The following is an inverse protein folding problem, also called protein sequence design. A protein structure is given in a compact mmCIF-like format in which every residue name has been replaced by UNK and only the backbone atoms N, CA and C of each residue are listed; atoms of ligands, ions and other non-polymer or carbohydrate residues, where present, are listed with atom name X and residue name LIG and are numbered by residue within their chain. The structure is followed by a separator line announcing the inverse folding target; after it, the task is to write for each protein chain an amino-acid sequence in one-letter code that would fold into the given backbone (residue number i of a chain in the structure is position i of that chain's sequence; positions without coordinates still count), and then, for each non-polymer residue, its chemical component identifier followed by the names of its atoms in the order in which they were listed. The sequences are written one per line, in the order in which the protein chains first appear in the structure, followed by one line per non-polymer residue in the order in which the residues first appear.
data_IF_865897034336
#
_entry.id   IF_865897034336
#
_cell.length_a   1.000
_cell.length_b   1.000
_cell.length_c   1.000
_cell.angle_alpha   90.00
_cell.angle_beta   90.00
_cell.angle_gamma   90.00
#
_symmetry.space_group_name_H-M   'P 1'
#
loop_
_entity.id
_entity.type
_entity.pdbx_description
1 polymer ?
#
# COMPACT_ATOMS: atom_id res chain seq x y z
N UNK A 1 34.52 -14.19 -40.28
CA UNK A 1 34.64 -12.88 -39.42
C UNK A 1 34.09 -11.80 -40.04
N UNK A 2 33.20 -10.94 -39.31
CA UNK A 2 33.00 -9.69 -39.43
C UNK A 2 33.04 -8.74 -38.46
N UNK A 3 33.90 -7.84 -38.80
CA UNK A 3 34.61 -6.36 -38.13
C UNK A 3 33.47 -6.20 -37.20
N UNK A 4 33.65 -6.41 -35.80
CA UNK A 4 33.28 -5.11 -35.28
C UNK A 4 33.38 -3.83 -35.27
N UNK A 5 32.62 -2.60 -35.27
CA UNK A 5 33.22 -1.53 -35.55
C UNK A 5 33.74 -0.77 -33.60
N UNK A 6 35.07 -0.18 -33.97
CA UNK A 6 35.12 0.42 -33.05
C UNK A 6 34.13 0.95 -31.94
N UNK A 7 34.22 0.56 -30.43
CA UNK A 7 33.58 1.42 -29.53
C UNK A 7 34.03 2.85 -29.30
N UNK A 8 33.29 3.51 -29.70
CA UNK A 8 33.77 5.19 -29.30
C UNK A 8 33.64 5.30 -27.72
N UNK A 9 35.11 5.90 -27.39
CA UNK A 9 35.17 6.02 -26.11
C UNK A 9 33.94 6.96 -25.33
N UNK A 10 33.17 6.78 -24.15
CA UNK A 10 32.47 7.49 -23.63
C UNK A 10 33.11 7.76 -22.05
N UNK A 11 34.44 8.66 -22.45
CA UNK A 11 34.70 9.56 -21.54
C UNK A 11 33.35 10.10 -20.95
N UNK A 12 32.92 9.34 -19.82
CA UNK A 12 31.77 10.23 -18.89
C UNK A 12 33.21 11.13 -17.83
N UNK A 13 32.90 12.20 -18.44
CA UNK A 13 33.35 13.40 -17.32
C UNK A 13 32.43 13.01 -16.40
N UNK A 14 32.70 13.24 -15.27
CA UNK A 14 32.48 13.74 -13.62
C UNK A 14 31.22 14.41 -13.92
N UNK A 15 29.51 14.42 -13.85
CA UNK A 15 28.75 14.68 -13.77
C UNK A 15 29.08 16.01 -12.84
N UNK A 16 28.92 17.11 -13.41
CA UNK A 16 28.92 18.50 -12.24
C UNK A 16 28.11 18.92 -11.47
N UNK A 17 28.80 19.01 -10.30
CA UNK A 17 27.33 18.84 -9.16
C UNK A 17 26.29 19.80 -9.53
N UNK A 18 26.17 21.31 -10.19
CA UNK A 18 25.36 21.66 -10.79
C UNK A 18 25.31 22.41 -12.24
N UNK A 19 24.19 22.13 -13.08
CA UNK A 19 23.95 22.05 -14.51
C UNK A 19 24.01 23.67 -14.54
N UNK A 20 24.33 24.90 -15.32
CA UNK A 20 24.16 26.26 -15.52
C UNK A 20 24.24 25.98 -17.63
N UNK A 21 24.00 27.09 -17.81
CA UNK A 21 23.49 27.38 -19.16
C UNK A 21 24.79 26.98 -19.88
N UNK A 22 25.91 26.66 -19.98
CA UNK A 22 27.25 26.31 -20.24
C UNK A 22 27.59 24.88 -20.11
N UNK A 23 26.84 24.04 -18.85
CA UNK A 23 27.08 23.17 -18.45
C UNK A 23 25.96 22.22 -18.80
N UNK A 24 24.65 22.77 -19.56
CA UNK A 24 23.64 21.75 -19.56
C UNK A 24 23.93 20.96 -20.73
N UNK A 25 23.95 19.59 -20.79
CA UNK A 25 24.35 18.88 -21.94
C UNK A 25 23.11 18.98 -23.64
N UNK A 26 24.04 19.28 -24.67
CA UNK A 26 22.93 20.03 -25.61
C UNK A 26 21.49 19.77 -25.79
N UNK A 27 21.28 18.19 -25.74
CA UNK A 27 20.12 17.65 -25.64
C UNK A 27 18.79 18.39 -24.54
N UNK A 28 19.15 18.79 -24.14
CA UNK A 28 18.65 19.17 -22.71
C UNK A 28 18.59 21.02 -22.55
N UNK A 29 18.65 21.38 -23.98
CA UNK A 29 18.99 23.17 -23.66
C UNK A 29 17.61 23.21 -24.30
N UNK A 30 17.30 21.89 -24.96
CA UNK A 30 15.27 22.37 -25.66
C UNK A 30 14.65 22.08 -24.88
N UNK A 31 14.09 23.17 -24.30
CA UNK A 31 13.06 22.81 -23.40
C UNK A 31 11.65 22.14 -23.58
N UNK A 32 11.64 22.48 -24.78
CA UNK A 32 10.12 22.24 -25.60
C UNK A 32 10.29 20.55 -25.25
N UNK A 33 10.48 19.76 -25.38
CA UNK A 33 11.24 18.33 -25.67
C UNK A 33 11.12 17.80 -24.17
N UNK A 34 11.19 18.19 -23.09
CA UNK A 34 11.23 17.71 -21.90
C UNK A 34 9.91 17.33 -21.54
N UNK A 35 9.74 16.17 -20.55
CA UNK A 35 8.57 15.40 -20.19
C UNK A 35 7.64 16.30 -19.91
N UNK A 36 6.40 16.73 -19.76
CA UNK A 36 5.60 17.33 -19.21
C UNK A 36 5.15 16.72 -17.97
N UNK A 37 4.64 17.58 -16.77
CA UNK A 37 3.95 17.28 -15.58
C UNK A 37 2.74 17.72 -15.24
N UNK A 38 2.00 16.70 -14.61
CA UNK A 38 0.76 16.35 -13.93
C UNK A 38 0.85 17.53 -12.34
N UNK A 39 -0.10 18.71 -12.80
CA UNK A 39 -0.08 19.54 -11.76
C UNK A 39 -1.29 18.95 -10.91
N UNK A 40 -0.70 18.91 -9.52
CA UNK A 40 -1.63 18.23 -8.50
C UNK A 40 -2.81 19.40 -8.34
N UNK A 41 -4.00 18.29 -8.66
CA UNK A 41 -5.40 18.78 -8.36
C UNK A 41 -5.61 18.96 -6.39
N UNK A 42 -6.22 19.75 -5.87
CA UNK A 42 -7.15 19.97 -4.98
C UNK A 42 -7.78 18.44 -4.22
N UNK A 43 -8.07 17.65 -5.18
CA UNK A 43 -8.98 16.65 -5.03
C UNK A 43 -7.82 15.40 -4.51
N UNK A 44 -6.93 15.73 -5.81
CA UNK A 44 -5.56 15.04 -5.15
C UNK A 44 -4.88 15.04 -3.66
N UNK A 45 -4.58 16.53 -3.55
CA UNK A 45 -3.95 17.01 -2.72
C UNK A 45 -5.17 16.63 -0.86
N UNK A 46 -6.23 16.73 -1.19
CA UNK A 46 -6.88 16.57 -0.06
C UNK A 46 -6.47 14.74 0.59
N UNK A 47 -6.52 13.86 -0.78
CA UNK A 47 -6.20 12.72 -0.27
C UNK A 47 -4.70 12.28 -0.08
N UNK A 48 -3.71 13.35 -0.46
CA UNK A 48 -2.59 12.92 0.16
C UNK A 48 -1.89 13.15 1.39
N UNK A 49 -2.76 14.61 2.22
CA UNK A 49 -2.87 15.31 3.34
C UNK A 49 -4.45 15.20 3.69
N UNK A 50 -4.83 14.10 4.55
CA UNK A 50 -5.66 13.55 5.02
C UNK A 50 -6.00 15.18 6.47
N UNK A 51 -5.26 15.89 6.46
CA UNK A 51 -5.65 16.93 7.55
C UNK A 51 -6.28 18.06 7.26
N UNK A 52 -5.84 18.36 5.55
CA UNK A 52 -6.45 19.32 5.01
C UNK A 52 -7.85 19.69 4.54
N UNK A 53 -8.24 20.64 4.94
CA UNK A 53 -9.82 21.13 4.68
C UNK A 53 -9.57 21.16 3.01
N UNK A 54 -11.22 20.91 2.59
CA UNK A 54 -11.40 21.32 0.93
C UNK A 54 -10.76 22.53 0.74
N UNK A 55 -10.95 23.77 1.05
CA UNK A 55 -10.74 25.13 0.77
C UNK A 55 -9.02 25.67 1.01
N UNK A 56 -8.23 24.69 1.96
CA UNK A 56 -7.00 24.43 2.30
C UNK A 56 -6.39 24.07 1.04
N UNK A 57 -7.08 22.79 0.61
CA UNK A 57 -6.71 22.03 -0.45
C UNK A 57 -6.54 22.37 -2.07
N UNK A 58 -7.53 23.30 -2.33
CA UNK A 58 -7.76 24.31 -3.44
C UNK A 58 -6.92 25.19 -3.49
N UNK A 59 -6.70 26.29 -2.04
CA UNK A 59 -6.11 27.65 -2.04
C UNK A 59 -4.47 26.70 -2.48
N UNK A 60 -3.74 25.99 -1.71
CA UNK A 60 -3.01 24.74 -1.88
C UNK A 60 -2.17 24.57 -3.93
N UNK A 61 -3.24 24.32 -4.15
CA UNK A 61 -3.44 23.79 -5.67
C UNK A 61 -3.08 24.65 -6.73
N UNK A 62 -3.44 26.16 -5.99
CA UNK A 62 -3.48 27.37 -6.82
C UNK A 62 -2.39 27.91 -6.62
N UNK A 63 -1.53 27.85 -5.60
CA UNK A 63 -0.54 28.29 -5.31
C UNK A 63 0.29 27.61 -6.04
N UNK A 64 0.27 26.17 -5.77
CA UNK A 64 1.46 24.92 -7.02
C UNK A 64 1.55 25.62 -8.13
N UNK A 65 0.36 25.91 -8.87
CA UNK A 65 0.41 26.18 -10.24
C UNK A 65 1.29 27.02 -10.39
N UNK A 66 0.73 28.31 -9.65
CA UNK A 66 1.18 29.89 -10.16
C UNK A 66 2.68 29.62 -10.13
N UNK A 67 3.12 28.94 -8.66
CA UNK A 67 4.43 29.01 -8.89
C UNK A 67 4.67 28.13 -9.70
N UNK A 68 4.55 26.87 -9.95
CA UNK A 68 4.70 26.10 -11.02
C UNK A 68 5.08 27.18 -12.72
N UNK A 69 4.23 27.28 -12.71
CA UNK A 69 4.11 28.41 -14.17
C UNK A 69 5.25 29.26 -14.44
N UNK A 70 5.60 30.43 -13.03
CA UNK A 70 6.12 31.17 -13.27
C UNK A 70 8.03 31.13 -13.14
N UNK A 71 8.07 29.86 -12.50
CA UNK A 71 9.39 29.02 -12.65
C UNK A 71 9.59 28.53 -14.33
N UNK A 72 8.95 27.64 -14.95
CA UNK A 72 8.54 27.53 -16.27
C UNK A 72 8.96 28.40 -16.97
N UNK A 73 8.05 29.65 -16.83
CA UNK A 73 8.46 30.34 -18.08
C UNK A 73 9.76 31.34 -18.00
N UNK A 74 10.22 31.34 -16.58
CA UNK A 74 11.56 31.93 -16.26
C UNK A 74 13.00 30.84 -16.71
N UNK A 75 12.52 30.02 -16.43
CA UNK A 75 13.31 28.48 -16.98
C UNK A 75 13.72 28.15 -18.79
N UNK A 76 12.49 28.72 -19.58
CA UNK A 76 12.36 28.71 -20.94
C UNK A 76 13.00 30.03 -21.45
N UNK A 77 12.67 31.36 -20.64
CA UNK A 77 13.61 32.80 -21.11
C UNK A 77 14.88 32.37 -21.12
N UNK A 78 15.35 31.15 -20.02
CA UNK A 78 16.65 31.04 -19.33
C UNK A 78 17.42 30.35 -20.08
N UNK A 79 16.90 29.29 -21.08
CA UNK A 79 17.05 28.91 -21.59
C UNK A 79 17.42 29.09 -23.16
N UNK A 80 16.56 29.68 -23.87
CA UNK A 80 16.48 30.90 -25.08
C UNK A 80 17.15 31.67 -25.27
N UNK A 81 17.09 32.39 -24.23
CA UNK A 81 18.07 33.96 -24.37
C UNK A 81 19.87 33.61 -23.75
N UNK A 82 20.07 32.73 -22.97
CA UNK A 82 21.46 32.42 -21.93
C UNK A 82 21.02 33.77 -20.85
N UNK A 83 20.01 34.30 -20.62
CA UNK A 83 20.24 35.57 -19.88
C UNK A 83 19.42 34.96 -18.37
N UNK A 84 20.57 34.67 -17.64
CA UNK A 84 20.06 34.44 -16.12
C UNK A 84 19.17 35.84 -15.66
N UNK A 85 19.67 37.29 -15.75
CA UNK A 85 18.90 38.55 -15.15
C UNK A 85 17.53 38.22 -15.51
N UNK A 86 17.38 37.59 -17.35
CA UNK A 86 16.04 37.63 -17.54
C UNK A 86 15.04 36.67 -16.94
N UNK A 87 15.35 35.23 -17.02
CA UNK A 87 14.98 34.21 -16.33
C UNK A 87 14.90 34.55 -15.21
N UNK A 88 15.73 34.91 -14.24
CA UNK A 88 15.28 35.47 -12.84
C UNK A 88 13.96 36.70 -12.67
N UNK A 89 14.15 37.39 -13.46
CA UNK A 89 12.79 38.16 -13.12
C UNK A 89 11.29 37.77 -13.39
N UNK A 90 11.16 36.98 -14.76
CA UNK A 90 10.21 36.51 -14.73
C UNK A 90 9.97 35.30 -13.68
N UNK A 91 10.74 34.83 -13.57
CA UNK A 91 10.91 33.66 -12.13
C UNK A 91 10.58 34.07 -10.93
N UNK A 92 10.82 35.28 -10.83
CA UNK A 92 10.80 36.25 -9.37
C UNK A 92 11.34 35.27 -7.88
N UNK A 93 12.68 34.42 -8.37
CA UNK A 93 13.61 34.29 -7.34
C UNK A 93 14.95 34.74 -7.42
N UNK A 94 15.54 34.17 -6.08
CA UNK A 94 17.27 34.33 -6.03
C UNK A 94 17.64 33.50 -7.29
N UNK A 95 18.67 33.61 -7.52
CA UNK A 95 19.74 32.96 -8.21
C UNK A 95 20.03 31.30 -7.78
N UNK A 96 20.52 30.97 -6.47
CA UNK A 96 20.15 29.59 -6.10
C UNK A 96 19.08 28.93 -5.84
N UNK A 97 17.74 29.86 -5.98
CA UNK A 97 16.96 29.39 -5.94
C UNK A 97 16.33 28.45 -7.64
N UNK A 98 16.56 29.52 -8.11
CA UNK A 98 16.56 29.53 -9.89
C UNK A 98 17.22 28.14 -10.13
N UNK A 99 18.41 27.94 -10.04
CA UNK A 99 19.21 27.04 -10.23
C UNK A 99 19.67 25.55 -9.64
N UNK A 100 18.82 25.78 -8.55
CA UNK A 100 18.00 24.60 -7.60
C UNK A 100 17.02 23.97 -8.36
N UNK A 101 15.73 24.75 -8.94
CA UNK A 101 15.13 24.17 -10.04
C UNK A 101 15.25 23.39 -10.90
N UNK A 102 16.12 24.84 -11.97
CA UNK A 102 16.51 24.04 -13.15
C UNK A 102 17.03 22.68 -13.00
N UNK A 103 18.16 22.46 -11.87
CA UNK A 103 18.79 21.23 -11.68
C UNK A 103 17.53 20.12 -11.77
N UNK A 104 16.83 20.45 -10.42
CA UNK A 104 15.71 19.47 -9.95
C UNK A 104 14.95 18.91 -11.66
N UNK A 105 15.10 19.66 -12.53
CA UNK A 105 13.92 19.61 -13.55
C UNK A 105 15.23 18.55 -14.50
N UNK A 106 16.29 18.84 -14.65
CA UNK A 106 17.22 17.89 -15.33
C UNK A 106 18.37 16.69 -14.37
N UNK A 107 17.61 16.29 -13.41
CA UNK A 107 17.51 15.16 -12.63
C UNK A 107 17.33 14.45 -13.55
N UNK A 108 18.08 12.99 -13.64
CA UNK A 108 17.85 11.49 -14.28
C UNK A 108 16.54 10.79 -13.70
N UNK A 109 15.82 10.45 -14.57
CA UNK A 109 14.29 10.06 -14.01
C UNK A 109 14.19 9.06 -13.21
N UNK A 110 13.99 8.73 -11.68
CA UNK A 110 14.29 7.94 -11.06
C UNK A 110 13.34 6.29 -11.15
N UNK A 111 11.98 6.87 -11.89
CA UNK A 111 11.33 5.55 -12.45
C UNK A 111 11.99 4.75 -13.96
N UNK A 112 11.68 5.82 -15.11
CA UNK A 112 12.50 4.89 -15.78
C UNK A 112 13.73 5.10 -16.41
N UNK A 113 14.72 5.41 -15.30
CA UNK A 113 16.10 5.32 -15.08
C UNK A 113 16.85 6.17 -16.95
N UNK A 114 15.59 6.27 -17.90
CA UNK A 114 16.51 6.90 -18.85
C UNK A 114 15.48 9.01 -19.27
N UNK A 115 16.64 9.65 -19.50
CA UNK A 115 16.15 10.37 -19.99
C UNK A 115 15.72 11.46 -18.49
N UNK A 116 15.54 12.60 -18.65
CA UNK A 116 15.49 13.75 -17.53
C UNK A 116 14.09 13.49 -16.88
N UNK A 117 14.09 13.93 -15.32
CA UNK A 117 12.66 14.58 -15.13
C UNK A 117 11.52 15.40 -15.37
N UNK A 118 12.54 16.51 -16.20
CA UNK A 118 11.51 17.50 -16.83
C UNK A 118 11.15 18.24 -15.73
N UNK A 119 9.55 19.03 -16.02
CA UNK A 119 8.85 19.82 -15.56
C UNK A 119 8.32 19.35 -14.17
N UNK A 120 8.10 18.18 -14.26
CA UNK A 120 7.75 17.44 -12.61
C UNK A 120 8.55 17.97 -12.00
N UNK A 121 9.94 18.65 -11.95
CA UNK A 121 10.87 18.95 -11.24
C UNK A 121 10.61 19.92 -10.41
N UNK A 122 9.75 21.22 -11.02
CA UNK A 122 9.13 22.07 -10.39
C UNK A 122 8.01 21.95 -9.42
N UNK A 123 7.30 20.99 -9.50
CA UNK A 123 6.27 21.00 -8.52
C UNK A 123 6.50 20.79 -7.19
N UNK A 124 6.19 21.42 -6.83
CA UNK A 124 6.45 22.26 -4.86
C UNK A 124 6.47 20.93 -4.17
N UNK A 125 7.39 20.60 -3.23
CA UNK A 125 7.55 19.78 -2.15
C UNK A 125 7.26 17.84 -2.63
N UNK A 126 7.53 17.86 -3.92
CA UNK A 126 7.67 17.10 -4.74
C UNK A 126 9.25 15.86 -4.36
N UNK A 127 9.09 15.36 -3.85
CA UNK A 127 10.19 14.22 -3.71
C UNK A 127 10.87 13.65 -4.86
N UNK A 128 12.23 14.12 -5.67
CA UNK A 128 12.67 13.50 -6.77
C UNK A 128 13.57 12.05 -6.37
N UNK A 129 14.30 12.20 -5.54
CA UNK A 129 15.41 11.04 -4.87
C UNK A 129 14.63 10.72 -3.68
N UNK A 130 15.04 9.37 -3.43
CA UNK A 130 14.74 8.85 -2.11
C UNK A 130 15.70 9.82 -1.27
N UNK A 131 14.76 9.36 0.15
CA UNK A 131 15.76 9.78 1.44
C UNK A 131 16.93 8.80 1.70
N UNK A 132 18.18 9.00 1.02
CA UNK A 132 19.33 8.54 1.96
C UNK A 132 20.18 9.69 2.68
N UNK A 133 20.79 8.89 3.62
CA UNK A 133 21.43 9.44 4.92
C UNK A 133 23.02 10.00 4.84
N UNK A 134 23.17 10.95 4.61
CA UNK A 134 24.89 10.98 4.43
C UNK A 134 25.46 10.73 5.63
N UNK A 135 25.14 11.32 6.63
CA UNK A 135 25.80 11.46 8.08
C UNK A 135 25.56 10.81 9.35
N UNK A 136 26.06 9.82 9.84
CA UNK A 136 26.03 9.43 11.52
C UNK A 136 26.39 10.67 12.29
N UNK A 137 25.18 11.46 12.77
CA UNK A 137 25.36 12.27 13.59
C UNK A 137 23.96 13.16 14.40
N UNK A 138 22.92 13.44 13.67
CA UNK A 138 21.48 13.42 14.22
C UNK A 138 20.62 13.21 13.63
N UNK A 139 19.93 11.87 14.84
CA UNK A 139 18.58 12.06 14.17
C UNK A 139 18.47 10.32 14.21
N UNK A 140 17.44 9.47 14.20
CA UNK A 140 17.52 8.54 13.76
C UNK A 140 16.69 8.14 12.50
N UNK A 141 16.40 8.75 11.86
CA UNK A 141 15.36 9.02 10.79
C UNK A 141 16.51 7.76 9.72
N UNK A 142 16.19 7.09 8.82
CA UNK A 142 16.61 6.00 7.72
C UNK A 142 17.99 5.49 8.11
N UNK A 143 18.36 5.73 9.46
CA UNK A 143 19.59 4.82 10.34
C UNK A 143 19.41 2.97 9.94
N UNK A 144 18.23 2.58 9.84
CA UNK A 144 17.47 1.22 9.58
C UNK A 144 18.01 1.19 8.59
N UNK A 145 17.40 1.98 7.77
CA UNK A 145 17.38 1.73 6.06
C UNK A 145 19.16 1.73 5.16
N UNK A 146 20.09 1.89 6.19
CA UNK A 146 21.72 2.53 5.87
C UNK A 146 22.21 1.47 6.26
N UNK A 147 21.80 1.20 7.50
CA UNK A 147 22.44 -0.06 8.09
C UNK A 147 22.11 -1.78 7.39
N UNK A 148 21.06 -1.60 6.79
CA UNK A 148 20.24 -3.04 6.64
C UNK A 148 20.49 -3.11 4.90
N UNK A 149 21.27 -1.90 4.71
CA UNK A 149 21.59 -1.48 3.08
C UNK A 149 23.06 -1.83 2.75
N UNK A 150 24.26 -1.71 4.20
CA UNK A 150 25.69 -1.92 4.64
C UNK A 150 25.70 -3.34 4.63
N UNK A 151 24.57 -4.20 5.46
CA UNK A 151 24.49 -5.41 6.03
C UNK A 151 23.51 -6.54 5.38
N UNK A 152 23.94 -6.68 3.87
CA UNK A 152 22.99 -7.34 2.77
C UNK A 152 22.87 -8.68 3.61
N UNK A 153 23.95 -9.55 4.48
CA UNK A 153 23.33 -10.96 5.19
C UNK A 153 22.33 -10.56 6.39
N UNK A 154 22.29 -9.62 6.94
CA UNK A 154 21.07 -9.43 8.09
C UNK A 154 19.51 -8.88 6.99
N UNK A 155 20.38 -8.34 5.99
CA UNK A 155 18.79 -8.23 5.32
C UNK A 155 17.78 -9.20 4.59
N UNK A 156 18.92 -10.13 3.86
CA UNK A 156 18.17 -11.94 3.67
C UNK A 156 17.79 -12.50 4.19
N UNK A 157 17.97 -12.29 5.82
CA UNK A 157 17.26 -13.12 7.32
C UNK A 157 16.23 -12.35 7.07
N UNK A 158 16.04 -11.10 7.05
CA UNK A 158 14.75 -10.69 7.84
C UNK A 158 13.99 -10.66 6.57
N UNK A 159 14.59 -10.52 5.17
CA UNK A 159 13.92 -10.79 3.90
C UNK A 159 13.49 -12.51 4.04
N UNK A 160 13.85 -13.59 4.27
CA UNK A 160 13.73 -15.09 4.45
C UNK A 160 12.46 -15.00 5.97
N UNK A 161 12.63 -14.38 6.77
CA UNK A 161 11.38 -14.32 7.87
C UNK A 161 10.49 -13.22 7.47
N UNK A 162 10.15 -12.56 6.62
CA UNK A 162 9.26 -11.81 6.21
C UNK A 162 8.30 -13.02 4.88
N UNK A 163 9.18 -13.55 4.46
CA UNK A 163 8.86 -14.55 3.29
C UNK A 163 7.87 -15.54 3.72
N UNK A 164 8.67 -16.42 4.86
CA UNK A 164 8.45 -17.59 5.34
C UNK A 164 7.33 -16.92 6.81
N UNK A 165 6.89 -16.04 7.22
CA UNK A 165 6.01 -15.75 8.13
C UNK A 165 6.74 -16.33 9.34
N UNK A 166 8.18 -15.80 10.14
CA UNK A 166 8.76 -16.23 11.03
C UNK A 166 10.21 -17.14 10.59
N UNK A 167 10.29 -17.80 9.47
CA UNK A 167 11.89 -18.37 9.36
C UNK A 167 11.49 -19.72 9.37
N UNK A 168 10.66 -20.58 9.48
CA UNK A 168 10.38 -21.62 10.16
C UNK A 168 9.46 -22.57 8.96
N UNK A 169 8.84 -23.39 8.79
CA UNK A 169 8.24 -23.99 8.20
C UNK A 169 6.42 -23.64 8.85
N UNK A 170 5.61 -23.09 7.88
CA UNK A 170 4.31 -22.76 7.50
C UNK A 170 3.18 -23.29 8.26
N UNK A 171 2.88 -22.97 9.38
CA UNK A 171 2.25 -23.47 10.24
C UNK A 171 0.58 -22.85 9.64
N UNK A 172 -0.09 -24.10 8.94
CA UNK A 172 -1.09 -24.09 8.64
C UNK A 172 -2.42 -22.96 9.62
N UNK A 173 -2.89 -21.93 9.10
CA UNK A 173 -4.01 -21.14 9.97
C UNK A 173 -2.99 -19.85 10.81
N UNK A 174 -2.01 -20.12 11.24
CA UNK A 174 -1.46 -18.65 11.87
C UNK A 174 -1.05 -17.59 11.42
N UNK A 175 -1.58 -16.48 10.83
CA UNK A 175 -1.01 -15.64 10.09
C UNK A 175 -0.34 -14.32 10.82
N UNK A 176 1.39 -14.35 10.49
CA UNK A 176 2.18 -14.05 10.74
C UNK A 176 2.16 -12.28 11.68
N UNK A 177 2.47 -12.01 12.60
CA UNK A 177 2.81 -10.79 13.04
C UNK A 177 4.05 -10.16 12.77
N UNK A 178 3.48 -8.55 12.64
CA UNK A 178 4.80 -7.54 12.54
C UNK A 178 5.60 -7.72 13.59
N UNK A 179 4.61 -7.65 15.01
CA UNK A 179 5.50 -7.30 16.11
C UNK A 179 6.59 -8.96 16.34
N UNK A 180 5.94 -9.72 16.07
CA UNK A 180 6.73 -10.74 16.14
C UNK A 180 7.50 -11.63 15.07
N UNK A 181 7.50 -10.97 14.09
CA UNK A 181 8.72 -11.45 13.35
C UNK A 181 9.95 -10.00 13.64
N UNK A 182 9.81 -8.38 14.18
CA UNK A 182 10.41 -7.94 14.60
C UNK A 182 11.35 -8.39 15.80
N UNK A 183 10.51 -9.33 17.01
CA UNK A 183 11.44 -9.41 18.31
C UNK A 183 12.25 -10.67 17.49
N UNK A 184 11.47 -11.51 16.88
CA UNK A 184 12.64 -12.51 16.89
C UNK A 184 13.45 -12.03 15.82
N UNK A 185 13.78 -11.33 15.07
CA UNK A 185 14.80 -10.90 14.05
C UNK A 185 15.83 -10.12 15.14
N UNK A 186 15.12 -9.54 16.31
CA UNK A 186 16.41 -8.29 17.55
C UNK A 186 16.75 -9.64 18.03
N UNK A 187 16.03 -11.09 18.35
CA UNK A 187 16.53 -12.15 18.92
C UNK A 187 17.69 -12.87 18.51
N UNK A 188 17.84 -12.83 17.11
CA UNK A 188 18.90 -13.30 16.44
C UNK A 188 20.28 -12.33 16.45
N UNK A 189 19.88 -11.08 16.43
CA UNK A 189 21.33 -10.25 16.98
C UNK A 189 21.88 -10.94 17.88
N UNK A 190 21.45 -11.47 19.22
CA UNK A 190 22.34 -12.23 19.97
C UNK A 190 22.53 -13.48 20.14
N UNK A 191 22.54 -14.24 18.89
CA UNK A 191 22.63 -15.75 18.85
C UNK A 191 23.53 -15.58 17.69
N UNK A 192 24.52 -16.55 16.79
CA UNK A 192 24.97 -16.65 15.95
C UNK A 192 23.61 -17.68 15.31
N UNK A 193 23.62 -16.65 13.83
CA UNK A 193 22.39 -16.86 13.33
C UNK A 193 22.76 -17.55 11.32
N UNK A 194 22.25 -18.81 11.17
CA UNK A 194 22.05 -18.50 10.15
C UNK A 194 23.04 -19.84 9.38
N UNK A 195 22.99 -20.56 8.36
CA UNK A 195 24.15 -21.46 7.53
C UNK A 195 25.21 -20.68 7.90
N UNK A 196 25.68 -20.29 8.16
CA UNK A 196 27.18 -19.32 7.77
C UNK A 196 27.28 -18.81 9.32
N UNK A 197 27.39 -19.09 10.56
CA UNK A 197 27.82 -19.00 11.57
C UNK A 197 27.77 -17.16 12.04
N UNK A 198 26.20 -16.26 11.54
CA UNK A 198 26.84 -14.69 11.43
C UNK A 198 27.23 -14.15 12.78
N UNK A 199 28.06 -13.40 12.81
CA UNK A 199 28.80 -13.03 13.78
C UNK A 199 27.73 -12.25 14.76
N UNK A 200 27.40 -12.36 16.13
CA UNK A 200 26.61 -11.73 16.97
C UNK A 200 27.15 -10.17 17.10
N UNK A 201 26.20 -9.62 16.83
CA UNK A 201 25.93 -7.90 17.06
C UNK A 201 26.21 -7.65 18.22
N UNK A 202 28.11 -6.71 18.34
CA UNK A 202 27.91 -6.07 19.71
C UNK A 202 26.92 -5.55 20.70
N UNK A 203 26.69 -5.21 21.70
CA UNK A 203 25.97 -4.59 22.67
C UNK A 203 26.64 -3.47 22.25
N UNK A 204 25.48 -2.21 22.01
CA UNK A 204 26.24 -1.07 21.67
C UNK A 204 26.29 -0.16 20.64
N UNK A 205 26.41 -1.09 19.49
CA UNK A 205 26.49 -0.92 18.24
C UNK A 205 24.63 -1.33 17.96
N UNK A 206 25.04 -0.01 16.91
CA UNK A 206 23.51 0.16 16.00
C UNK A 206 23.20 -1.68 15.59
N UNK A 207 22.06 -2.24 15.63
CA UNK A 207 20.90 -1.64 15.50
C UNK A 207 20.67 -1.72 17.32
N UNK A 208 21.40 -2.40 18.23
CA UNK A 208 21.47 -2.49 19.55
C UNK A 208 21.79 -1.75 20.22
N UNK A 209 22.05 -0.54 20.01
CA UNK A 209 22.45 0.84 20.68
C UNK A 209 21.70 1.22 21.69
N UNK A 210 20.14 1.67 21.24
CA UNK A 210 19.07 2.23 21.60
C UNK A 210 18.54 1.17 22.50
N UNK A 211 17.52 1.92 23.23
CA UNK A 211 16.22 1.17 24.58
C UNK A 211 15.06 0.21 23.36
N UNK A 212 15.29 0.78 22.35
CA UNK A 212 14.20 -0.08 21.86
C UNK A 212 14.88 -0.80 20.60
N UNK A 213 15.64 -1.57 20.59
CA UNK A 213 16.46 -2.32 19.76
C UNK A 213 16.70 -1.62 18.08
N UNK A 214 15.92 -0.52 17.75
CA UNK A 214 15.53 -0.35 16.29
C UNK A 214 14.19 -0.58 16.00
N UNK A 215 13.64 -1.24 17.23
CA UNK A 215 12.19 -2.24 16.77
C UNK A 215 11.26 -1.49 15.98
N UNK A 216 11.08 -0.52 16.04
CA UNK A 216 9.93 0.64 15.42
C UNK A 216 10.33 0.92 13.49
N UNK A 217 11.80 0.95 13.56
CA UNK A 217 12.68 0.79 12.50
C UNK A 217 12.15 -0.51 11.49
N UNK A 218 12.23 -1.49 12.30
CA UNK A 218 12.21 -2.75 11.73
C UNK A 218 10.58 -2.92 11.31
N UNK A 219 9.81 -2.43 12.17
CA UNK A 219 8.32 -2.62 11.87
C UNK A 219 8.08 -2.22 10.69
N UNK A 220 8.42 -1.01 10.27
CA UNK A 220 8.01 -0.14 9.31
C UNK A 220 8.82 -0.79 8.22
N UNK A 221 9.96 -1.51 8.15
CA UNK A 221 10.34 -2.16 7.46
C UNK A 221 9.53 -3.36 6.35
N UNK A 222 9.09 -3.58 7.94
CA UNK A 222 8.45 -5.58 7.22
C UNK A 222 7.07 -4.88 6.84
N UNK A 223 6.05 -3.58 7.33
CA UNK A 223 5.01 -3.22 6.69
C UNK A 223 5.39 -2.67 5.28
N UNK A 224 6.40 -2.35 4.78
CA UNK A 224 6.85 -1.73 3.45
C UNK A 224 7.34 -2.92 2.56
N UNK A 225 7.73 -3.41 3.24
CA UNK A 225 8.28 -5.00 2.11
C UNK A 225 6.78 -5.49 1.87
N UNK A 226 6.28 -5.75 2.93
CA UNK A 226 4.85 -6.57 2.90
C UNK A 226 3.76 -5.91 1.81
N UNK A 227 3.79 -4.30 1.77
CA UNK A 227 2.97 -3.66 0.78
C UNK A 227 3.47 -3.52 -0.60
N UNK A 228 4.90 -4.14 -1.02
CA UNK A 228 5.79 -3.58 -1.87
C UNK A 228 6.37 -5.42 -3.20
N UNK A 229 5.39 -6.53 -2.29
CA UNK A 229 5.63 -7.70 -2.78
C UNK A 229 4.81 -8.92 -2.22
N UNK A 230 3.60 -8.70 -3.58
CA UNK A 230 2.66 -9.01 -3.32
C UNK A 230 2.99 -10.58 -3.41
N UNK A 231 3.89 -11.39 -3.26
CA UNK A 231 4.00 -12.72 -3.35
C UNK A 231 4.14 -13.21 -1.58
N UNK A 232 4.42 -12.20 -0.86
CA UNK A 232 3.92 -12.24 0.68
C UNK A 232 2.19 -12.01 1.08
N UNK A 233 1.79 -11.77 0.11
CA UNK A 233 0.04 -11.84 -0.01
C UNK A 233 -0.05 -12.92 0.74
N UNK A 234 -0.29 -13.85 0.23
CA UNK A 234 -0.85 -15.27 0.74
C UNK A 234 -0.53 -15.88 2.03
N UNK A 235 0.57 -15.06 2.14
CA UNK A 235 1.42 -15.83 3.94
C UNK A 235 0.85 -14.65 4.63
N UNK A 236 0.65 -13.54 4.29
CA UNK A 236 0.34 -12.58 5.30
C UNK A 236 -1.28 -12.46 5.37
N UNK A 237 -2.35 -12.82 3.86
CA UNK A 237 -3.08 -12.33 4.36
C UNK A 237 -4.30 -13.29 3.94
N UNK A 238 -3.24 -14.43 3.75
CA UNK A 238 -3.87 -15.96 3.32
C UNK A 238 -4.26 -16.07 1.70
N UNK A 239 -4.26 -17.39 1.50
CA UNK A 239 -4.74 -17.42 -0.48
C UNK A 239 -5.59 -17.33 -0.55
N UNK A 240 -7.07 -17.15 -0.26
CA UNK A 240 -8.06 -16.68 -0.83
C UNK A 240 -7.97 -14.51 -0.58
N UNK A 241 -7.16 -14.06 -0.26
CA UNK A 241 -6.64 -12.94 -0.47
C UNK A 241 -5.91 -12.89 -1.66
N UNK A 242 -4.77 -13.88 -1.75
CA UNK A 242 -3.83 -13.83 -2.74
C UNK A 242 -4.67 -14.06 -4.34
N UNK A 243 -5.33 -15.07 -4.11
CA UNK A 243 -6.22 -15.68 -5.42
C UNK A 243 -6.79 -14.26 -5.71
N UNK A 244 -7.52 -13.50 -4.74
CA UNK A 244 -8.17 -11.87 -4.95
C UNK A 244 -7.70 -10.89 -5.83
N UNK A 245 -5.91 -11.02 -5.50
CA UNK A 245 -4.79 -9.88 -6.27
C UNK A 245 -4.79 -10.40 -7.50
N UNK A 246 -4.87 -12.22 -7.86
CA UNK A 246 -4.90 -12.72 -9.26
C UNK A 246 -5.85 -12.07 -10.16
N UNK A 247 -6.61 -11.82 -9.47
CA UNK A 247 -8.33 -11.72 -10.27
C UNK A 247 -8.09 -10.02 -10.99
N UNK A 248 -8.09 -10.14 -12.06
CA UNK A 248 -8.07 -8.60 -12.76
C UNK A 248 -8.99 -8.34 -12.84
N UNK A 249 -9.02 -7.03 -12.56
CA UNK A 249 -10.03 -6.02 -13.23
C UNK A 249 -11.27 -5.80 -14.45
N UNK A 250 -12.14 -6.85 -13.90
CA UNK A 250 -12.91 -7.14 -14.52
C UNK A 250 -14.48 -6.39 -13.64
N UNK A 251 -15.47 -5.54 -14.06
CA UNK A 251 -16.86 -5.42 -13.33
C UNK A 251 -17.04 -6.82 -12.62
N UNK A 252 -17.40 -6.42 -10.96
CA UNK A 252 -17.30 -7.95 -10.42
C UNK A 252 -18.20 -8.97 -10.37
N UNK A 253 -19.23 -8.30 -11.07
CA UNK A 253 -20.47 -9.35 -11.47
C UNK A 253 -21.46 -8.55 -12.17
N UNK A 254 -21.70 -8.84 -13.69
CA UNK A 254 -23.01 -8.60 -14.06
C UNK A 254 -24.29 -9.40 -13.29
N UNK A 255 -24.89 -8.40 -12.60
CA UNK A 255 -25.94 -8.99 -12.05
C UNK A 255 -27.11 -9.04 -13.22
N UNK A 256 -27.08 -10.39 -13.83
CA UNK A 256 -28.26 -10.43 -14.77
C UNK A 256 -29.30 -10.72 -13.95
N UNK A 257 -29.61 -10.66 -12.84
CA UNK A 257 -30.89 -11.06 -12.01
C UNK A 257 -31.14 -9.84 -11.19
N UNK A 258 -32.12 -9.33 -11.77
CA UNK A 258 -32.30 -7.50 -11.14
C UNK A 258 -33.64 -7.63 -10.75
N UNK A 259 -34.65 -8.63 -11.25
CA UNK A 259 -35.91 -8.69 -10.25
C UNK A 259 -36.04 -8.57 -9.20
N UNK A 260 -37.34 -8.73 -8.58
CA UNK A 260 -37.21 -9.42 -7.06
C UNK A 260 -37.77 -10.80 -7.15
N UNK A 261 -37.21 -11.75 -6.13
CA UNK A 261 -36.90 -13.01 -6.34
C UNK A 261 -36.16 -14.12 -7.03
N UNK A 262 -35.30 -12.97 -8.19
CA UNK A 262 -34.25 -13.49 -9.02
C UNK A 262 -33.31 -14.48 -7.97
N UNK A 263 -32.48 -13.55 -7.19
CA UNK A 263 -31.70 -14.57 -6.31
C UNK A 263 -32.38 -14.08 -4.77
N UNK A 264 -32.23 -16.00 -4.48
CA UNK A 264 -32.76 -15.69 -2.88
C UNK A 264 -31.52 -16.30 -2.43
N UNK A 265 -31.06 -15.82 -0.79
CA UNK A 265 -29.89 -16.30 -0.41
C UNK A 265 -30.59 -16.90 1.21
N UNK A 266 -30.35 -18.25 1.70
CA UNK A 266 -30.14 -18.78 2.83
C UNK A 266 -29.31 -18.89 3.72
N UNK A 267 -29.44 -18.36 4.74
CA UNK A 267 -28.93 -18.22 5.94
C UNK A 267 -29.30 -18.61 7.41
N UNK A 268 -28.34 -18.98 7.93
CA UNK A 268 -28.29 -19.65 8.98
C UNK A 268 -28.12 -19.44 10.55
N UNK A 269 -28.81 -18.32 11.40
CA UNK A 269 -28.61 -17.52 12.45
C UNK A 269 -28.79 -18.75 13.46
N UNK A 270 -27.52 -18.76 14.93
CA UNK A 270 -28.07 -19.03 16.40
C UNK A 270 -28.44 -18.21 16.97
N UNK A 271 -29.13 -18.23 18.12
CA UNK A 271 -29.48 -17.43 18.91
C UNK A 271 -29.18 -17.75 20.27
N UNK A 272 -28.06 -17.88 20.76
CA UNK A 272 -28.13 -18.16 22.30
C UNK A 272 -29.05 -17.42 23.31
N UNK A 273 -29.93 -18.48 24.23
CA UNK A 273 -31.36 -18.23 24.60
C UNK A 273 -31.46 -19.30 26.12
N UNK A 274 -31.84 -18.85 26.98
CA UNK A 274 -31.84 -19.72 28.46
C UNK A 274 -34.03 -19.89 28.34
N UNK A 275 -34.21 -20.82 28.40
CA UNK A 275 -35.49 -20.88 28.88
C UNK A 275 -36.38 -22.42 28.64
N UNK A 276 -37.69 -22.88 28.26
CA UNK A 276 -38.11 -23.63 28.44
C UNK A 276 -39.31 -23.30 27.26
N UNK A 277 -39.50 -24.74 26.27
CA UNK A 277 -40.85 -24.60 25.53
C UNK A 277 -41.64 -25.44 26.10
N UNK A 278 -43.28 -24.97 26.12
CA UNK A 278 -43.92 -25.80 26.24
C UNK A 278 -44.64 -26.79 25.44
N UNK A 279 -44.41 -28.21 25.31
CA UNK A 279 -45.07 -29.32 24.38
C UNK A 279 -46.41 -30.10 24.81
N UNK A 280 -46.90 -29.07 24.33
CA UNK A 280 -48.53 -30.22 24.70
C UNK A 280 -48.57 -31.67 23.74
N UNK A 281 -47.84 -33.00 24.72
CA UNK A 281 -48.21 -33.98 24.57
C UNK A 281 -49.68 -35.02 25.21
N UNK A 282 -49.91 -35.93 24.68
CA UNK A 282 -50.88 -36.75 25.20
C UNK A 282 -51.32 -36.85 26.63
N UNK A 283 -50.34 -36.61 27.05
CA UNK A 283 -50.51 -36.75 29.06
C UNK A 283 -50.28 -35.13 29.40
N UNK A 284 -50.53 -34.23 28.75
CA UNK A 284 -50.39 -32.98 28.87
C UNK A 284 -48.95 -31.97 28.65
N UNK A 285 -49.23 -30.92 29.51
CA UNK A 285 -47.86 -30.09 28.76
C UNK A 285 -46.33 -30.42 29.61
N UNK A 286 -45.43 -30.44 28.78
CA UNK A 286 -44.20 -30.68 29.64
C UNK A 286 -43.21 -29.74 29.08
N UNK A 287 -42.26 -29.60 29.93
CA UNK A 287 -41.06 -28.56 29.59
C UNK A 287 -39.74 -29.51 29.58
N UNK A 288 -39.71 -28.06 28.01
CA UNK A 288 -38.78 -28.61 28.18
C UNK A 288 -37.43 -27.86 27.48
N UNK A 289 -36.38 -27.99 28.18
CA UNK A 289 -35.34 -27.00 28.54
C UNK A 289 -34.56 -27.02 26.63
N UNK A 290 -33.98 -25.59 26.72
CA UNK A 290 -34.03 -25.01 25.38
C UNK A 290 -32.48 -24.09 25.77
N UNK A 291 -31.50 -24.10 25.26
CA UNK A 291 -30.04 -23.39 25.68
C UNK A 291 -29.92 -22.37 24.09
N UNK A 292 -30.28 -22.89 23.23
CA UNK A 292 -30.04 -22.46 21.73
C UNK A 292 -31.31 -22.64 20.88
N UNK A 293 -31.67 -21.54 20.02
CA UNK A 293 -32.43 -21.55 19.07
C UNK A 293 -31.70 -21.26 17.53
N UNK A 294 -31.76 -22.25 16.92
CA UNK A 294 -31.16 -21.74 14.91
C UNK A 294 -32.70 -21.36 14.12
N UNK A 295 -32.27 -20.27 13.73
CA UNK A 295 -33.18 -19.88 12.52
C UNK A 295 -32.74 -19.72 11.38
N UNK A 296 -33.28 -20.01 10.31
CA UNK A 296 -33.02 -20.87 9.29
C UNK A 296 -34.30 -19.61 8.52
N UNK A 297 -33.38 -18.49 7.71
CA UNK A 297 -34.00 -17.54 6.78
C UNK A 297 -33.69 -17.46 5.60
N UNK A 298 -34.58 -16.99 4.65
CA UNK A 298 -34.60 -17.41 3.37
C UNK A 298 -35.15 -15.76 2.84
N UNK A 299 -34.12 -14.91 2.26
CA UNK A 299 -34.09 -13.64 2.16
C UNK A 299 -33.78 -13.16 0.49
N UNK A 300 -34.90 -12.40 -0.13
CA UNK A 300 -34.69 -11.84 -1.51
C UNK A 300 -33.37 -11.13 -1.15
N UNK A 301 -32.54 -11.45 -2.11
CA UNK A 301 -30.96 -10.36 -1.62
C UNK A 301 -31.07 -9.23 -2.70
N UNK A 302 -32.38 -8.71 -3.24
CA UNK A 302 -32.27 -7.69 -4.26
C UNK A 302 -32.77 -6.80 -3.57
N UNK A 303 -33.68 -7.13 -2.19
CA UNK A 303 -34.94 -6.36 -2.13
C UNK A 303 -34.93 -6.38 -0.39
N UNK A 304 -34.00 -6.97 0.36
CA UNK A 304 -33.37 -7.41 1.68
C UNK A 304 -34.69 -7.72 2.29
N UNK A 305 -35.82 -8.29 1.46
CA UNK A 305 -36.95 -9.15 2.23
C UNK A 305 -36.66 -10.49 2.91
N UNK A 306 -37.34 -10.92 3.86
CA UNK A 306 -37.46 -12.21 4.68
C UNK A 306 -38.70 -12.70 3.59
N UNK A 307 -38.41 -14.03 3.07
CA UNK A 307 -39.49 -14.90 2.20
C UNK A 307 -40.08 -15.81 2.97
N UNK A 308 -39.13 -16.23 3.99
CA UNK A 308 -39.60 -17.61 4.73
C UNK A 308 -38.92 -17.98 6.04
N UNK A 309 -39.40 -18.31 6.72
CA UNK A 309 -38.29 -19.15 7.86
C UNK A 309 -38.51 -20.30 8.49
N UNK A 310 -37.56 -21.17 9.45
CA UNK A 310 -37.85 -22.13 10.01
C UNK A 310 -37.38 -21.96 11.42
N UNK A 311 -37.37 -22.55 12.22
CA UNK A 311 -36.79 -22.49 13.48
C UNK A 311 -36.46 -24.23 13.88
N UNK A 312 -35.01 -24.57 14.63
CA UNK A 312 -34.85 -25.58 15.22
C UNK A 312 -34.59 -25.05 16.43
N UNK A 313 -35.13 -26.03 17.51
CA UNK A 313 -34.93 -26.24 19.13
C UNK A 313 -33.32 -27.17 19.17
N UNK A 314 -32.70 -27.93 17.76
CA UNK A 314 -32.19 -28.83 17.81
C UNK A 314 -30.65 -28.32 17.83
N UNK A 315 -29.36 -29.00 18.54
CA UNK A 315 -28.18 -28.92 18.32
C UNK A 315 -27.66 -28.67 16.67
N UNK A 316 -28.29 -29.08 15.66
CA UNK A 316 -27.72 -29.10 14.34
C UNK A 316 -28.69 -28.92 13.43
N UNK A 317 -29.13 -28.13 12.32
CA UNK A 317 -29.80 -27.87 11.20
C UNK A 317 -29.79 -28.80 10.32
N UNK A 318 -30.80 -29.47 9.84
CA UNK A 318 -31.05 -30.58 9.23
C UNK A 318 -31.73 -29.77 7.58
N UNK A 319 -31.42 -30.54 6.55
CA UNK A 319 -32.29 -30.14 5.56
C UNK A 319 -34.01 -29.94 5.43
N UNK A 320 -34.54 -30.68 6.16
CA UNK A 320 -35.99 -30.68 6.45
C UNK A 320 -36.22 -28.60 6.96
N UNK A 321 -35.44 -27.99 7.63
CA UNK A 321 -35.54 -26.86 8.47
C UNK A 321 -35.50 -25.69 6.92
N UNK A 322 -34.27 -26.16 5.73
CA UNK A 322 -33.68 -25.37 4.71
C UNK A 322 -35.20 -25.50 4.40
N UNK A 323 -35.79 -26.99 3.66
CA UNK A 323 -37.34 -27.07 3.05
C UNK A 323 -38.09 -26.04 3.23
N UNK A 324 -38.44 -26.26 4.65
CA UNK A 324 -39.62 -25.73 5.40
C UNK A 324 -39.75 -24.16 5.24
N UNK A 325 -38.11 -23.42 5.15
CA UNK A 325 -38.05 -22.22 4.98
C UNK A 325 -38.30 -21.94 3.84
N UNK A 326 -38.08 -22.56 2.54
CA UNK A 326 -38.42 -22.37 1.05
C UNK A 326 -39.98 -22.54 1.31
N UNK A 327 -40.35 -23.15 1.89
CA UNK A 327 -41.77 -23.79 1.49
C UNK A 327 -42.60 -23.02 1.77
N UNK A 328 -42.56 -22.31 2.97
CA UNK A 328 -42.94 -20.99 3.69
C UNK A 328 -42.88 -19.77 2.80
N UNK A 329 -41.99 -19.71 2.13
CA UNK A 329 -41.31 -18.27 1.21
C UNK A 329 -42.05 -18.50 -0.11
N UNK A 330 -42.70 -19.74 -0.63
CA UNK A 330 -43.22 -20.01 -2.25
C UNK A 330 -44.55 -20.30 -1.56
N UNK A 331 -45.08 -20.64 -0.64
CA UNK A 331 -46.34 -21.07 -0.51
C UNK A 331 -47.53 -19.66 -0.43
N UNK A 332 -48.22 -19.41 -1.10
CA UNK A 332 -49.03 -18.20 -1.04
C UNK A 332 -50.55 -18.29 0.26
N UNK A 333 -49.29 -18.55 1.32
CA UNK A 333 -50.65 -18.66 2.31
C UNK A 333 -50.43 -18.03 3.82
N UNK A 334 -51.01 -16.59 3.13
CA UNK A 334 -51.42 -15.40 4.46
C UNK A 334 -52.63 -15.98 4.96
N UNK A 335 -52.78 -16.40 5.99
CA UNK A 335 -53.80 -16.26 6.76
C UNK A 335 -55.23 -16.85 6.46
N UNK A 336 -55.90 -18.09 6.94
CA UNK A 336 -57.03 -17.97 7.75
C UNK A 336 -57.23 -18.07 9.05
#
# INVERSE_FOLDING_TARGET
MLAVPPRHPTDFKSRPDSYTFRTIPYEYKDCETWPSAHKPTAIELAKWFNDLSVQQAEELALQIAERFERLQRGIKIYLTSGSLKQGLAEAKCTKEVFYRQLNRCLLPNPITQEGIVGWAGLIWQLRLKGYTRVSDGKGTAGQFQKWIGENPEWRDQLHRMILKGNGGESLAGRKPDVRGIARNFIGAFSRPCGKNQQPKIPLGQYPHDGKSNARRAIERYIKRFVAMHPETTAVWFGEDVADRQHLGRGPQSFNLATGPFDVLGADAHTVDCIGFILLNGPGGPQKVPVTRIQLVVHACHNKRLVTGYSVSFQKQIEARHIEEAYLMGNSPEWGS
#
